data_IF_554649818836
#
_entry.id   IF_554649818836
#
_cell.length_a   1.000
_cell.length_b   1.000
_cell.length_c   1.000
_cell.angle_alpha   90.00
_cell.angle_beta   90.00
_cell.angle_gamma   90.00
#
_symmetry.space_group_name_H-M   'P 1'
#
loop_
_entity.id
_entity.type
_entity.pdbx_description
1 polymer ?
#
# COMPACT_ATOMS: atom_id res chain seq x y z
N UNK A 1 9.42 -13.41 -8.84
CA UNK A 1 8.70 -13.01 -10.07
C UNK A 1 9.22 -12.17 -10.53
N UNK A 2 9.43 -12.26 -12.40
CA UNK A 2 9.38 -10.85 -13.40
C UNK A 2 7.98 -10.66 -12.96
N UNK A 3 7.21 -10.57 -13.10
CA UNK A 3 6.09 -9.67 -12.92
C UNK A 3 5.73 -8.81 -11.77
N UNK A 4 6.65 -9.38 -10.22
CA UNK A 4 6.49 -8.77 -8.90
C UNK A 4 7.55 -7.66 -9.17
N UNK A 5 8.28 -7.86 -9.55
CA UNK A 5 9.45 -6.69 -10.04
C UNK A 5 9.20 -5.75 -11.49
N UNK A 6 8.08 -5.37 -12.42
CA UNK A 6 7.55 -5.06 -12.79
C UNK A 6 6.39 -4.31 -11.92
N UNK A 7 5.85 -4.91 -11.62
CA UNK A 7 4.79 -3.84 -10.85
C UNK A 7 4.82 -3.62 -9.08
N UNK A 8 5.77 -3.50 -8.97
CA UNK A 8 6.14 -3.31 -7.44
C UNK A 8 7.80 -2.08 -7.50
N UNK A 9 7.89 -1.57 -6.83
CA UNK A 9 9.14 -0.60 -6.39
C UNK A 9 10.49 -1.33 -5.91
N UNK A 10 10.09 -2.93 -6.14
CA UNK A 10 11.05 -3.75 -5.14
C UNK A 10 12.08 -3.87 -6.60
N UNK A 11 11.80 -3.60 -8.05
CA UNK A 11 12.99 -3.32 -8.78
C UNK A 11 14.46 -2.14 -8.45
N UNK A 12 13.88 -0.99 -8.03
CA UNK A 12 14.76 0.11 -7.67
C UNK A 12 15.31 0.00 -6.18
N UNK A 13 14.98 -1.46 -5.62
CA UNK A 13 15.93 -1.42 -4.55
C UNK A 13 17.43 -1.93 -4.52
N UNK A 14 18.35 -1.20 -3.71
CA UNK A 14 19.65 -1.27 -3.17
C UNK A 14 19.84 -2.09 -1.83
N UNK A 15 21.24 -2.81 -2.49
CA UNK A 15 21.23 -3.40 -0.70
C UNK A 15 21.96 -2.18 -0.03
N UNK A 16 20.98 -2.68 1.25
CA UNK A 16 21.10 -1.41 2.60
C UNK A 16 20.00 -0.69 2.81
N UNK A 17 18.89 -0.84 1.30
CA UNK A 17 17.64 -0.24 1.54
C UNK A 17 16.96 -1.08 2.41
N UNK A 18 16.04 -0.02 3.23
CA UNK A 18 14.84 -0.39 4.23
C UNK A 18 14.11 -1.44 3.64
N UNK A 19 13.10 -1.97 4.40
CA UNK A 19 11.81 -2.86 4.03
C UNK A 19 11.04 -3.38 4.97
N UNK A 20 9.84 -3.30 4.44
CA UNK A 20 8.95 -3.84 5.98
C UNK A 20 8.96 -5.35 5.58
N UNK A 21 9.02 -6.17 6.79
CA UNK A 21 8.88 -7.14 6.80
C UNK A 21 7.91 -7.51 7.40
N UNK A 22 6.88 -8.99 7.34
CA UNK A 22 5.87 -9.52 8.11
C UNK A 22 6.42 -10.79 7.76
N UNK A 23 5.67 -11.25 8.77
CA UNK A 23 5.55 -13.25 8.92
C UNK A 23 4.03 -13.62 8.24
N UNK A 24 4.36 -14.60 7.61
CA UNK A 24 2.96 -15.41 7.12
C UNK A 24 2.11 -15.38 8.45
N UNK A 25 1.17 -15.38 8.25
CA UNK A 25 -0.11 -15.53 9.01
C UNK A 25 -0.63 -16.85 9.18
N UNK A 26 -0.50 -17.34 10.51
CA UNK A 26 -0.71 -18.77 10.91
C UNK A 26 -2.15 -18.84 11.30
N UNK A 27 -2.71 -19.75 11.25
CA UNK A 27 -4.48 -20.12 12.20
C UNK A 27 -4.46 -19.58 13.19
N UNK A 28 -3.19 -19.47 14.31
CA UNK A 28 -2.90 -19.07 15.81
C UNK A 28 -3.26 -17.45 15.93
N UNK A 29 -2.61 -16.66 14.67
CA UNK A 29 -2.20 -15.65 14.96
C UNK A 29 -3.22 -14.21 14.44
N UNK A 30 -3.18 -13.33 15.81
CA UNK A 30 -3.96 -12.52 15.80
C UNK A 30 -3.80 -11.73 14.09
N UNK A 31 -5.27 -10.87 13.92
CA UNK A 31 -5.30 -10.21 12.16
C UNK A 31 -4.83 -9.02 12.96
N UNK A 32 -4.09 -7.79 12.23
CA UNK A 32 -4.13 -6.86 12.93
C UNK A 32 -4.18 -6.03 11.42
N UNK A 33 -4.84 -6.30 11.05
CA UNK A 33 -5.22 -5.17 9.64
C UNK A 33 -6.02 -6.18 8.61
N UNK A 34 -6.16 -5.89 7.44
CA UNK A 34 -7.25 -7.29 6.61
C UNK A 34 -6.19 -8.19 6.16
N UNK A 35 -6.76 -8.92 5.27
CA UNK A 35 -6.33 -10.18 4.59
C UNK A 35 -5.59 -9.66 3.51
N UNK A 36 -4.61 -10.20 3.03
CA UNK A 36 -3.93 -9.57 2.03
C UNK A 36 -3.28 -11.28 1.43
N UNK A 37 -3.30 -11.47 0.18
CA UNK A 37 -2.22 -12.50 -0.42
C UNK A 37 -1.05 -12.17 -1.20
N UNK A 38 -0.54 -11.16 -1.40
CA UNK A 38 0.99 -10.62 -1.26
C UNK A 38 0.90 -10.26 -2.68
N UNK A 39 -0.16 -10.18 -3.63
CA UNK A 39 -0.02 -9.63 -5.45
C UNK A 39 0.19 -8.16 -5.27
N UNK A 40 0.84 -7.37 -5.68
CA UNK A 40 1.35 -6.11 -5.92
C UNK A 40 0.43 -5.53 -7.19
N UNK A 41 -0.52 -4.73 -7.31
CA UNK A 41 -1.07 -4.29 -8.86
C UNK A 41 -0.47 -3.52 -9.15
N UNK A 42 0.07 -2.58 -8.46
CA UNK A 42 1.12 -1.52 -8.93
C UNK A 42 1.33 -0.76 -8.10
N UNK A 43 1.74 0.73 -8.47
CA UNK A 43 2.64 1.49 -8.14
C UNK A 43 2.30 3.17 -7.73
N UNK A 44 2.36 3.28 -6.63
CA UNK A 44 1.90 4.82 -6.37
C UNK A 44 2.51 5.96 -6.14
N UNK A 45 2.54 7.14 -6.36
CA UNK A 45 3.43 7.82 -5.75
C UNK A 45 3.28 8.94 -4.70
N UNK A 46 3.64 9.14 -3.50
CA UNK A 46 3.28 10.24 -2.91
C UNK A 46 3.43 11.76 -3.32
N UNK A 47 1.94 11.93 -3.28
CA UNK A 47 1.94 13.33 -3.84
C UNK A 47 1.73 14.37 -2.71
N UNK A 48 1.42 14.20 -1.82
CA UNK A 48 1.46 14.95 0.06
C UNK A 48 1.45 14.00 0.74
N UNK A 49 2.11 15.00 1.92
CA UNK A 49 1.98 14.43 3.46
C UNK A 49 1.49 15.47 3.85
N UNK A 50 0.85 15.32 5.09
CA UNK A 50 0.02 16.44 5.85
C UNK A 50 0.41 15.77 7.39
N UNK A 51 -0.05 16.28 8.57
CA UNK A 51 -0.05 16.34 10.07
C UNK A 51 -1.91 16.55 10.33
N UNK A 52 -2.26 15.92 10.90
CA UNK A 52 -3.40 15.85 11.34
C UNK A 52 -4.10 15.83 12.52
N UNK A 53 -3.57 16.50 13.87
CA UNK A 53 -3.15 16.36 15.12
C UNK A 53 -2.25 14.75 15.24
N UNK A 54 -2.22 13.75 15.38
CA UNK A 54 -1.68 12.74 15.95
C UNK A 54 -1.60 11.87 14.51
N UNK A 55 -2.39 11.85 13.52
CA UNK A 55 -2.27 10.88 12.65
C UNK A 55 -1.33 11.86 11.08
N UNK A 56 -0.79 11.47 10.31
CA UNK A 56 -0.51 11.78 9.19
C UNK A 56 -1.15 11.14 7.64
N UNK A 57 -1.63 12.29 7.10
CA UNK A 57 -2.36 11.94 5.95
C UNK A 57 -1.50 12.35 4.79
N UNK A 58 -1.66 10.86 4.09
CA UNK A 58 -0.55 10.46 2.82
C UNK A 58 -1.77 10.37 1.86
N UNK A 59 -1.46 11.48 0.85
CA UNK A 59 -2.09 11.32 0.05
C UNK A 59 -0.98 10.74 -1.84
N UNK A 60 -1.86 10.01 -2.16
CA UNK A 60 -0.83 8.92 -3.15
C UNK A 60 -1.79 9.04 -4.56
N UNK A 61 -0.97 9.81 -5.35
CA UNK A 61 -1.02 9.34 -6.88
C UNK A 61 -1.28 8.11 -7.31
N UNK A 62 -2.41 7.56 -7.86
CA UNK A 62 -2.57 6.03 -8.01
C UNK A 62 -2.72 6.08 -9.84
N UNK A 63 -2.54 5.16 -10.56
CA UNK A 63 -2.83 4.70 -11.95
C UNK A 63 -4.06 4.75 -11.98
N UNK A 64 -4.76 5.48 -13.00
CA UNK A 64 -6.08 5.43 -13.36
C UNK A 64 -6.60 4.02 -13.70
N UNK A 65 -6.07 3.06 -13.49
CA UNK A 65 -6.64 1.57 -13.91
C UNK A 65 -6.74 1.10 -12.27
N UNK A 66 -6.27 1.59 -11.38
CA UNK A 66 -6.30 1.18 -10.17
C UNK A 66 -7.60 1.51 -9.70
N UNK A 67 -7.82 2.91 -9.43
CA UNK A 67 -8.62 3.75 -8.56
C UNK A 67 -10.26 3.19 -8.79
N UNK A 68 -10.62 2.62 -9.65
CA UNK A 68 -11.82 1.35 -9.69
C UNK A 68 -12.08 0.62 -8.27
N UNK A 69 -10.48 0.27 -7.80
CA UNK A 69 -10.60 -0.37 -6.84
C UNK A 69 -10.18 -0.24 -5.77
N UNK A 70 -10.29 1.40 -5.35
CA UNK A 70 -10.31 2.00 -4.22
C UNK A 70 -11.56 2.46 -3.77
N UNK A 71 -12.08 2.32 -2.77
CA UNK A 71 -13.35 2.61 -2.01
C UNK A 71 -12.92 3.60 -0.95
N UNK A 72 -13.69 4.39 -1.11
CA UNK A 72 -13.67 5.54 0.39
C UNK A 72 -13.95 4.76 1.55
N UNK A 73 -13.25 4.91 2.68
CA UNK A 73 -13.48 3.35 3.97
C UNK A 73 -13.05 2.48 3.73
N UNK A 74 -12.52 2.26 2.62
CA UNK A 74 -11.92 0.71 2.34
C UNK A 74 -10.38 0.55 3.01
N UNK A 75 -10.32 -0.64 3.03
CA UNK A 75 -8.36 -1.21 3.03
C UNK A 75 -7.63 -1.13 2.34
N UNK A 76 -6.28 -0.89 2.28
CA UNK A 76 -5.40 -0.79 1.04
C UNK A 76 -4.45 -1.05 1.68
N UNK A 77 -3.37 -1.70 1.14
CA UNK A 77 -2.28 -2.21 1.73
C UNK A 77 -0.95 -1.18 0.76
N UNK A 78 0.03 -0.86 0.93
CA UNK A 78 0.85 0.23 0.80
C UNK A 78 1.99 -0.24 1.88
N UNK A 79 3.02 -0.89 0.61
CA UNK A 79 4.28 -1.43 0.99
C UNK A 79 4.40 -2.49 2.43
N UNK A 80 3.17 -3.01 2.38
CA UNK A 80 3.09 -4.12 3.58
C UNK A 80 2.21 -3.40 4.51
N UNK A 81 1.60 -1.98 4.57
CA UNK A 81 1.01 -1.24 5.75
C UNK A 81 -0.37 -1.83 5.53
N UNK A 82 -1.32 -1.92 5.98
CA UNK A 82 -2.91 -2.21 6.31
C UNK A 82 -3.04 -0.58 6.53
N UNK A 83 -3.64 0.12 5.49
CA UNK A 83 -4.45 1.42 5.59
C UNK A 83 -5.95 1.64 5.67
N UNK A 84 -6.48 2.42 5.90
CA UNK A 84 -8.02 3.19 5.68
C UNK A 84 -7.91 4.29 4.54
N UNK A 85 -8.68 3.82 3.43
CA UNK A 85 -8.72 4.92 2.80
C UNK A 85 -9.54 6.39 3.13
N UNK A 86 -9.03 7.35 3.80
CA UNK A 86 -10.35 8.13 3.97
C UNK A 86 -10.80 9.14 3.09
N UNK A 87 -10.29 9.44 1.60
CA UNK A 87 -10.81 10.19 0.60
C UNK A 87 -10.36 9.59 -0.48
N UNK A 88 -11.33 9.71 -1.63
CA UNK A 88 -11.23 9.29 -2.68
C UNK A 88 -11.08 10.22 -3.97
N UNK A 89 -10.14 10.48 -4.46
CA UNK A 89 -10.47 11.56 -5.90
C UNK A 89 -10.56 11.00 -7.27
N UNK A 90 -10.43 11.44 -8.62
CA UNK A 90 -10.02 10.84 -9.53
C UNK A 90 -8.83 10.22 -9.44
N UNK A 91 -7.88 10.58 -9.07
CA UNK A 91 -6.43 10.08 -9.11
C UNK A 91 -5.50 10.03 -8.05
N UNK A 92 -6.23 10.37 -6.95
CA UNK A 92 -5.77 9.80 -5.60
C UNK A 92 -6.45 9.39 -4.51
#
# INVERSE_FOLDING_TARGET
>A
MPETMRLSNLRDLRSGDRVNLERTLRLMDGLDGHIVSGHVEGIGVIAKCRQDGIANVVTVKTPPELMRYILHKGSIAIDGISLTVTDVTEDT
#
